data_IF_449540239319
#
_entry.id   IF_449540239319
#
_cell.length_a   1.000
_cell.length_b   1.000
_cell.length_c   1.000
_cell.angle_alpha   90.00
_cell.angle_beta   90.00
_cell.angle_gamma   90.00
#
_symmetry.space_group_name_H-M   'P 1'
#
loop_
_entity.id
_entity.type
_entity.pdbx_description
1 polymer ?
#
# COMPACT_ATOMS: atom_id res chain seq x y z
N UNK A 1 -24.25 61.04 -3.67
CA UNK A 1 -23.47 60.18 -3.14
C UNK A 1 -24.11 60.18 -1.79
N UNK A 2 -24.84 58.76 -1.11
CA UNK A 2 -25.49 58.74 0.02
C UNK A 2 -24.62 58.40 0.87
N UNK A 3 -24.70 58.23 2.15
CA UNK A 3 -24.69 57.73 3.66
C UNK A 3 -25.15 58.16 4.67
N UNK A 4 -25.83 57.04 5.21
CA UNK A 4 -26.63 56.86 6.27
C UNK A 4 -27.26 55.66 6.40
N UNK A 5 -27.31 54.52 7.33
CA UNK A 5 -27.63 54.91 8.70
C UNK A 5 -27.39 53.69 9.57
N UNK A 6 -27.21 53.98 10.33
CA UNK A 6 -26.98 52.12 11.58
C UNK A 6 -28.03 52.23 12.16
N UNK A 7 -28.99 51.29 12.23
CA UNK A 7 -29.20 50.47 13.40
C UNK A 7 -29.53 48.53 13.94
N UNK A 8 -29.23 48.53 14.94
CA UNK A 8 -29.29 47.22 15.77
C UNK A 8 -30.30 46.28 15.45
N UNK A 9 -30.03 44.92 15.43
CA UNK A 9 -31.35 43.78 15.85
C UNK A 9 -30.65 42.66 16.44
N UNK A 10 -31.32 42.20 16.91
CA UNK A 10 -31.30 41.11 18.08
C UNK A 10 -31.40 39.68 17.53
N UNK A 11 -30.40 38.59 17.86
CA UNK A 11 -30.41 37.47 18.26
C UNK A 11 -31.02 36.20 17.43
N UNK A 12 -30.61 35.66 17.14
CA UNK A 12 -30.49 33.86 17.41
C UNK A 12 -31.34 33.37 15.66
N UNK A 13 -30.52 32.36 14.99
CA UNK A 13 -30.83 30.92 15.36
C UNK A 13 -29.24 30.38 14.23
N UNK A 14 -28.79 29.37 14.97
CA UNK A 14 -28.13 27.85 14.38
C UNK A 14 -27.46 28.37 13.15
N UNK A 15 -26.96 28.65 12.58
CA UNK A 15 -25.90 28.33 11.27
C UNK A 15 -24.82 27.52 11.12
N UNK A 16 -25.27 26.40 11.14
CA UNK A 16 -23.92 25.45 10.61
C UNK A 16 -22.42 25.75 9.75
N UNK A 17 -21.75 25.95 10.94
CA UNK A 17 -20.53 26.12 10.36
C UNK A 17 -20.11 25.42 9.10
N UNK A 18 -19.91 26.01 8.23
CA UNK A 18 -19.49 24.48 6.88
C UNK A 18 -18.18 24.32 6.85
N UNK A 19 -18.22 22.86 6.89
CA UNK A 19 -16.95 22.13 6.35
C UNK A 19 -15.47 23.09 5.77
N UNK A 20 -15.84 23.83 4.86
CA UNK A 20 -14.83 24.65 3.74
C UNK A 20 -13.41 25.14 4.31
N UNK A 21 -13.05 25.19 5.52
CA UNK A 21 -12.44 26.39 5.94
C UNK A 21 -11.45 25.54 7.20
N UNK A 22 -11.17 24.55 7.23
CA UNK A 22 -10.36 24.06 8.30
C UNK A 22 -9.02 23.70 7.31
N UNK A 23 -7.75 23.28 8.21
CA UNK A 23 -6.67 23.07 7.55
C UNK A 23 -6.59 21.90 7.02
N UNK A 24 -6.92 21.58 5.72
CA UNK A 24 -7.08 20.64 5.19
C UNK A 24 -8.45 20.58 4.00
N UNK A 25 -8.86 21.58 3.85
CA UNK A 25 -9.62 21.53 2.48
C UNK A 25 -8.69 21.43 1.24
N UNK A 26 -9.53 20.74 0.34
CA UNK A 26 -8.60 20.00 -0.75
C UNK A 26 -7.92 21.38 -1.65
N UNK A 27 -6.54 21.49 -2.12
CA UNK A 27 -6.08 22.46 -2.46
C UNK A 27 -6.52 22.38 -4.10
N UNK A 28 -7.35 22.89 -4.43
CA UNK A 28 -7.99 22.88 -5.86
C UNK A 28 -7.16 24.12 -6.69
N UNK A 29 -6.61 23.26 -7.76
CA UNK A 29 -5.94 24.21 -8.56
C UNK A 29 -6.26 25.57 -8.99
N UNK A 30 -5.67 26.46 -8.80
CA UNK A 30 -6.75 27.66 -9.31
C UNK A 30 -7.70 28.10 -10.86
N UNK A 31 -8.16 26.83 -10.96
CA UNK A 31 -9.27 26.96 -12.50
C UNK A 31 -10.54 26.46 -11.80
N UNK A 32 -11.76 27.20 -12.68
CA UNK A 32 -12.62 27.04 -11.76
C UNK A 32 -13.74 25.78 -12.25
N UNK A 33 -14.31 24.93 -11.17
CA UNK A 33 -14.86 23.63 -10.96
C UNK A 33 -15.52 23.48 -12.75
N UNK A 34 -14.82 22.83 -13.07
CA UNK A 34 -15.40 21.89 -14.49
C UNK A 34 -15.20 22.58 -15.94
N UNK A 35 -14.09 22.84 -16.36
CA UNK A 35 -13.33 22.68 -17.05
C UNK A 35 -12.21 22.33 -17.78
N UNK A 36 -12.59 21.23 -17.69
CA UNK A 36 -11.69 20.03 -18.78
C UNK A 36 -12.08 19.48 -20.11
N UNK A 37 -11.87 20.18 -21.33
CA UNK A 37 -12.44 19.50 -22.71
C UNK A 37 -12.40 17.87 -22.23
N UNK A 38 -12.04 17.33 -21.53
CA UNK A 38 -11.39 15.89 -21.46
C UNK A 38 -12.73 15.59 -20.50
N UNK A 39 -13.23 16.16 -19.52
CA UNK A 39 -14.15 15.81 -18.67
C UNK A 39 -15.71 15.69 -19.08
N UNK A 40 -15.95 15.27 -20.70
CA UNK A 40 -17.41 15.22 -21.26
C UNK A 40 -17.29 13.44 -20.98
N UNK A 41 -16.78 12.92 -19.91
CA UNK A 41 -16.26 11.60 -19.95
C UNK A 41 -16.22 11.21 -18.55
N UNK A 42 -17.23 9.76 -18.41
CA UNK A 42 -18.46 9.41 -18.97
C UNK A 42 -19.49 9.92 -19.46
N UNK A 43 -19.98 10.20 -20.72
CA UNK A 43 -21.46 10.57 -20.49
C UNK A 43 -22.58 10.46 -19.20
N UNK A 44 -22.91 11.55 -18.96
CA UNK A 44 -24.10 11.62 -17.35
C UNK A 44 -25.14 10.76 -17.67
N UNK A 45 -25.67 10.19 -18.67
CA UNK A 45 -26.87 9.69 -18.84
C UNK A 45 -27.33 8.70 -17.52
N UNK A 46 -26.04 7.67 -17.63
CA UNK A 46 -25.91 6.47 -16.06
C UNK A 46 -24.95 6.77 -15.03
N UNK A 47 -24.12 7.87 -14.81
CA UNK A 47 -23.45 7.80 -13.81
C UNK A 47 -23.75 7.07 -12.26
N UNK A 48 -23.71 6.28 -11.63
CA UNK A 48 -24.25 5.58 -10.62
C UNK A 48 -24.48 6.70 -9.69
N UNK A 49 -25.04 6.15 -8.63
CA UNK A 49 -25.57 6.69 -7.13
C UNK A 49 -24.98 7.69 -6.55
N UNK A 50 -24.61 9.31 -6.40
CA UNK A 50 -23.66 9.59 -5.89
C UNK A 50 -23.68 8.78 -4.08
N UNK A 51 -22.24 9.14 -3.88
CA UNK A 51 -21.47 8.14 -2.54
C UNK A 51 -22.12 8.93 -1.86
N UNK A 52 -22.79 8.24 -0.90
CA UNK A 52 -23.69 8.74 0.31
C UNK A 52 -22.12 8.67 1.54
N UNK A 53 -21.89 9.83 2.10
CA UNK A 53 -20.72 8.68 3.10
C UNK A 53 -21.21 7.72 4.28
N UNK A 54 -20.94 6.74 4.42
CA UNK A 54 -21.43 5.52 4.94
C UNK A 54 -20.55 5.80 6.83
N UNK A 55 -21.19 6.14 7.71
CA UNK A 55 -20.57 5.70 8.99
C UNK A 55 -19.86 4.23 8.76
N UNK A 56 -18.80 4.48 9.71
CA UNK A 56 -18.42 2.50 9.63
C UNK A 56 -19.62 2.22 11.07
N UNK A 57 -19.80 1.04 10.45
CA UNK A 57 -20.83 -0.17 11.82
C UNK A 57 -20.11 -0.09 13.04
N UNK A 58 -20.71 -0.60 14.04
CA UNK A 58 -20.23 -0.69 15.63
C UNK A 58 -19.47 -1.74 15.20
N UNK A 59 -19.40 -2.61 14.48
CA UNK A 59 -18.16 -3.84 14.19
C UNK A 59 -17.01 -2.70 14.14
N UNK A 60 -16.85 -2.35 12.49
CA UNK A 60 -15.72 -1.72 12.17
C UNK A 60 -15.34 -0.54 13.21
N UNK A 61 -16.29 0.37 13.91
CA UNK A 61 -15.58 1.33 14.68
C UNK A 61 -14.85 -0.13 15.98
N UNK A 62 -15.14 -0.70 16.82
CA UNK A 62 -14.65 -1.68 17.36
C UNK A 62 -13.50 -2.46 16.83
N UNK A 63 -13.15 -2.48 15.86
CA UNK A 63 -12.22 -2.96 15.12
C UNK A 63 -10.99 -2.03 14.95
N UNK A 64 -11.02 -0.91 14.49
CA UNK A 64 -10.74 0.59 14.53
C UNK A 64 -10.20 0.85 16.45
N UNK A 65 -10.79 0.55 16.93
CA UNK A 65 -10.53 0.84 18.52
C UNK A 65 -9.47 -0.04 19.13
N UNK A 66 -8.98 -0.90 18.16
CA UNK A 66 -7.96 -1.91 18.92
C UNK A 66 -6.46 -1.67 18.13
N UNK A 67 -6.70 -0.57 16.90
CA UNK A 67 -5.25 -0.45 16.79
C UNK A 67 -4.49 0.22 17.82
N UNK A 68 -3.04 -0.38 18.35
CA UNK A 68 -2.07 0.35 18.65
C UNK A 68 -1.23 0.69 18.32
N UNK A 69 -0.59 1.95 18.76
CA UNK A 69 0.30 2.29 17.65
C UNK A 69 1.87 1.95 18.27
N UNK A 70 2.11 1.89 19.54
CA UNK A 70 2.76 1.09 19.96
C UNK A 70 3.81 -0.10 19.64
N UNK A 71 2.35 -0.97 19.31
CA UNK A 71 2.95 -1.78 18.41
C UNK A 71 3.28 -1.67 16.72
N UNK A 72 2.72 -0.91 16.07
CA UNK A 72 3.09 -0.53 15.16
C UNK A 72 4.74 -0.21 15.18
N UNK A 73 4.81 1.19 16.10
CA UNK A 73 6.10 1.46 16.22
C UNK A 73 7.14 0.38 16.47
N UNK A 74 6.40 -0.62 17.51
CA UNK A 74 7.72 -1.65 17.82
C UNK A 74 8.17 -2.58 16.19
N UNK A 75 6.83 -2.84 15.39
CA UNK A 75 7.16 -3.68 14.40
C UNK A 75 8.34 -2.99 13.61
N UNK A 76 8.27 -1.31 13.00
CA UNK A 76 9.02 -0.72 12.37
C UNK A 76 10.55 -0.79 13.11
N UNK A 77 10.37 -0.62 14.02
CA UNK A 77 12.00 -0.30 14.94
C UNK A 77 12.55 -1.90 15.16
N UNK A 78 11.93 -2.99 15.20
CA UNK A 78 12.37 -3.86 15.02
C UNK A 78 12.67 -4.68 13.58
N UNK A 79 12.30 -4.10 12.35
CA UNK A 79 12.50 -4.41 11.27
C UNK A 79 13.58 -3.29 11.21
N UNK A 80 14.06 -2.00 11.23
CA UNK A 80 14.97 -1.60 11.06
C UNK A 80 16.14 -2.29 11.86
N UNK A 81 16.00 -2.81 13.00
CA UNK A 81 17.22 -3.27 13.74
C UNK A 81 18.42 -4.64 12.99
N UNK A 82 17.27 -5.18 11.91
CA UNK A 82 17.96 -6.25 11.11
C UNK A 82 19.27 -5.49 10.34
N UNK A 83 19.26 -4.06 9.91
CA UNK A 83 20.47 -3.28 9.14
C UNK A 83 20.31 -2.84 7.66
N UNK A 84 20.03 -4.47 7.17
CA UNK A 84 19.47 -4.52 6.45
C UNK A 84 18.38 -5.50 5.74
N UNK A 85 17.52 -5.24 5.05
CA UNK A 85 16.89 -6.36 4.69
C UNK A 85 16.88 -6.68 2.95
N UNK A 86 17.96 -6.19 2.35
CA UNK A 86 17.77 -6.75 1.02
C UNK A 86 17.69 -7.43 0.27
N UNK A 87 16.86 -8.19 -0.68
CA UNK A 87 16.79 -9.76 -1.28
C UNK A 87 18.14 -10.26 -1.66
N UNK A 88 19.12 -9.49 -1.61
CA UNK A 88 20.51 -10.47 -1.27
C UNK A 88 21.20 -10.39 -0.46
N UNK A 89 20.90 -10.15 0.74
CA UNK A 89 21.75 -10.10 2.24
C UNK A 89 21.27 -11.17 2.44
N UNK A 90 21.91 -11.59 3.70
CA UNK A 90 22.19 -13.02 4.68
C UNK A 90 20.66 -14.02 4.76
N UNK A 91 20.66 -14.59 4.26
CA UNK A 91 19.42 -15.95 4.23
C UNK A 91 19.35 -16.62 5.82
N UNK A 92 20.46 -16.86 6.46
CA UNK A 92 20.67 -17.60 7.04
C UNK A 92 21.43 -17.41 8.43
N UNK A 93 21.53 -15.78 8.76
CA UNK A 93 21.33 -14.81 9.86
C UNK A 93 20.36 -14.92 11.12
N UNK A 94 20.49 -14.97 11.99
CA UNK A 94 19.01 -14.48 13.01
C UNK A 94 19.08 -13.11 13.74
N UNK A 95 19.88 -12.16 13.32
CA UNK A 95 20.06 -11.00 13.57
C UNK A 95 20.62 -9.70 12.84
N UNK A 96 20.66 -10.02 11.38
CA UNK A 96 20.52 -9.58 10.53
C UNK A 96 19.89 -10.22 9.33
N UNK A 97 19.87 -8.80 7.73
CA UNK A 97 19.82 -9.57 6.75
C UNK A 97 18.57 -9.88 6.42
N UNK A 98 17.98 -10.58 5.46
CA UNK A 98 16.43 -10.31 5.18
C UNK A 98 15.73 -11.99 5.64
N UNK A 99 16.96 -12.76 5.61
CA UNK A 99 16.53 -14.15 6.55
C UNK A 99 16.29 -13.82 8.14
N UNK A 100 16.94 -13.24 8.62
CA UNK A 100 15.97 -12.90 10.19
C UNK A 100 15.17 -11.73 10.43
N UNK A 101 14.85 -11.28 9.13
CA UNK A 101 13.41 -10.08 8.96
C UNK A 101 12.53 -11.38 8.95
N UNK A 102 12.91 -12.52 7.82
CA UNK A 102 11.50 -13.39 7.24
C UNK A 102 11.40 -14.28 8.28
N UNK A 103 12.17 -14.83 9.38
CA UNK A 103 12.07 -15.69 10.19
C UNK A 103 11.61 -15.06 12.02
N UNK A 104 11.76 -13.75 12.16
CA UNK A 104 10.72 -12.86 13.14
C UNK A 104 9.35 -12.52 12.49
N UNK A 105 9.35 -12.19 10.98
CA UNK A 105 7.94 -11.83 10.68
C UNK A 105 6.65 -13.10 10.72
N UNK A 106 7.78 -14.33 10.41
CA UNK A 106 6.83 -16.22 11.07
C UNK A 106 6.47 -15.85 12.16
N UNK A 107 7.39 -15.89 13.18
CA UNK A 107 7.07 -15.80 14.25
C UNK A 107 5.97 -14.99 15.26
N UNK A 108 5.78 -13.65 14.63
CA UNK A 108 5.00 -12.59 15.04
C UNK A 108 3.38 -13.27 14.52
N UNK A 109 3.43 -13.60 13.18
CA UNK A 109 2.54 -13.87 12.43
C UNK A 109 1.59 -15.87 12.94
N UNK A 110 2.96 -16.10 13.59
CA UNK A 110 2.23 -17.65 14.41
C UNK A 110 2.18 -17.48 15.46
N UNK A 111 2.43 -16.23 16.53
CA UNK A 111 1.86 -15.79 17.74
C UNK A 111 0.50 -14.85 17.83
N UNK A 112 0.51 -14.58 16.42
CA UNK A 112 -1.12 -13.57 16.29
C UNK A 112 -2.23 -15.04 15.69
N UNK A 113 -1.32 -16.36 15.44
CA UNK A 113 -2.39 -17.33 15.30
C UNK A 113 -2.68 -18.05 16.14
N UNK A 114 -1.77 -18.30 17.15
CA UNK A 114 -2.11 -19.04 18.42
C UNK A 114 -3.13 -18.19 18.70
N UNK A 115 -3.38 -17.40 19.13
CA UNK A 115 -4.60 -16.38 19.68
C UNK A 115 -6.22 -16.78 19.25
N UNK A 116 -6.02 -17.04 17.55
CA UNK A 116 -6.99 -16.75 16.64
C UNK A 116 -8.29 -18.25 16.33
N UNK A 117 -7.79 -18.93 17.95
CA UNK A 117 -8.84 -20.18 18.19
C UNK A 117 -8.81 -21.13 16.71
N UNK A 118 -7.41 -21.60 16.06
CA UNK A 118 -7.67 -22.03 14.87
C UNK A 118 -7.80 -21.67 13.56
N UNK A 119 -8.11 -20.40 13.66
CA UNK A 119 -8.54 -19.37 12.52
C UNK A 119 -7.76 -18.78 11.52
N UNK A 120 -6.36 -18.56 11.40
CA UNK A 120 -5.31 -18.44 11.07
C UNK A 120 -4.68 -19.57 10.66
N UNK A 121 -4.34 -19.49 9.39
CA UNK A 121 -3.24 -20.19 9.06
C UNK A 121 -1.49 -19.80 8.36
N UNK A 122 -0.63 -19.87 8.87
CA UNK A 122 0.25 -19.44 9.01
C UNK A 122 1.28 -20.08 8.02
N UNK A 123 1.70 -19.61 6.92
CA UNK A 123 3.21 -20.59 5.80
C UNK A 123 3.79 -19.26 5.24
N UNK A 124 4.98 -20.15 4.60
CA UNK A 124 5.69 -19.45 3.65
C UNK A 124 4.98 -19.85 2.17
N UNK A 125 4.86 -18.41 1.48
CA UNK A 125 5.18 -18.94 0.14
C UNK A 125 6.40 -18.35 -0.88
N UNK A 126 7.00 -19.18 -1.62
CA UNK A 126 8.53 -19.56 -1.55
C UNK A 126 8.92 -20.15 -2.83
N UNK A 127 10.04 -19.16 -3.25
CA UNK A 127 10.37 -19.91 -4.27
C UNK A 127 12.29 -19.48 -4.80
N UNK A 128 12.87 -20.19 -5.10
CA UNK A 128 14.38 -19.60 -6.03
C UNK A 128 14.21 -18.64 -7.05
N UNK A 129 14.34 -17.86 -7.13
CA UNK A 129 14.39 -16.69 -7.98
C UNK A 129 15.82 -17.19 -9.08
N UNK A 130 16.36 -17.18 -10.18
CA UNK A 130 17.63 -17.29 -10.47
C UNK A 130 18.30 -16.12 -11.09
N UNK A 131 19.56 -15.76 -11.29
CA UNK A 131 20.24 -14.71 -11.96
C UNK A 131 18.61 -13.64 -12.83
N UNK A 132 18.99 -12.87 -12.76
CA UNK A 132 17.77 -11.67 -13.57
C UNK A 132 18.10 -10.40 -13.08
N UNK A 133 17.87 -9.46 -13.93
CA UNK A 133 17.97 -7.95 -13.85
C UNK A 133 17.88 -7.55 -12.00
N UNK A 134 18.64 -7.19 -11.47
CA UNK A 134 19.28 -6.90 -9.77
C UNK A 134 19.23 -8.26 -8.81
N UNK A 135 19.83 -9.06 -9.74
CA UNK A 135 19.49 -10.58 -9.18
C UNK A 135 21.23 -10.74 -9.10
N UNK A 136 22.00 -10.76 -8.39
CA UNK A 136 23.18 -11.37 -9.05
C UNK A 136 23.58 -12.99 -8.98
N UNK A 137 22.74 -13.51 -8.15
CA UNK A 137 23.21 -14.14 -7.83
C UNK A 137 21.41 -15.79 -7.34
N UNK A 138 21.33 -16.47 -7.59
CA UNK A 138 19.89 -17.45 -7.38
C UNK A 138 19.62 -17.22 -5.66
N UNK A 139 18.42 -16.44 -5.33
CA UNK A 139 17.98 -16.27 -4.35
C UNK A 139 16.77 -16.63 -3.54
N UNK A 140 16.68 -17.29 -2.41
CA UNK A 140 15.39 -17.54 -2.17
C UNK A 140 14.54 -16.61 -1.64
N UNK A 141 13.49 -16.45 -2.50
CA UNK A 141 12.37 -15.28 -2.25
C UNK A 141 10.95 -15.96 -1.63
N UNK A 142 10.83 -15.33 -0.35
CA UNK A 142 10.42 -16.09 0.86
C UNK A 142 9.38 -14.35 1.33
N UNK A 143 8.03 -14.79 0.75
CA UNK A 143 6.80 -14.24 1.52
C UNK A 143 6.21 -15.21 2.75
N UNK A 144 6.05 -14.15 3.98
CA UNK A 144 5.44 -14.48 4.80
C UNK A 144 3.65 -14.12 4.66
N UNK A 145 3.42 -15.37 4.97
CA UNK A 145 1.69 -15.08 4.83
C UNK A 145 0.54 -15.60 5.69
N UNK A 146 -0.11 -15.03 6.64
CA UNK A 146 -0.90 -14.90 7.34
C UNK A 146 -2.35 -15.17 6.68
N UNK A 147 -3.22 -16.32 6.45
CA UNK A 147 -4.71 -16.49 5.77
C UNK A 147 -6.35 -16.65 6.91
N UNK A 148 -7.09 -15.92 7.01
CA UNK A 148 -7.76 -17.02 7.40
C UNK A 148 -8.84 -16.70 6.58
N UNK A 149 -10.06 -17.89 6.36
CA UNK A 149 -10.53 -18.87 5.98
C UNK A 149 -11.99 -17.77 5.80
N UNK A 150 -12.66 -17.74 4.48
CA UNK A 150 -14.21 -17.13 4.43
C UNK A 150 -15.23 -18.41 5.21
N UNK A 151 -15.77 -17.87 5.86
CA UNK A 151 -17.05 -18.79 6.24
C UNK A 151 -17.84 -19.62 4.93
N UNK A 152 -18.50 -18.51 4.29
CA UNK A 152 -19.60 -18.63 2.72
C UNK A 152 -18.72 -18.50 1.54
N UNK A 153 -17.89 -17.76 1.86
CA UNK A 153 -17.52 -17.71 0.55
C UNK A 153 -15.70 -17.57 0.32
N UNK A 154 -15.13 -18.84 0.41
CA UNK A 154 -13.26 -18.69 0.57
C UNK A 154 -12.93 -18.45 -0.48
N UNK A 155 -13.62 -18.50 -1.57
CA UNK A 155 -13.10 -18.15 -2.68
C UNK A 155 -12.92 -16.80 -2.94
N UNK A 156 -13.62 -16.24 -2.53
CA UNK A 156 -13.64 -14.63 -2.70
C UNK A 156 -12.62 -14.34 -1.78
N UNK A 157 -11.31 -13.44 -2.54
CA UNK A 157 -10.32 -13.38 -1.77
C UNK A 157 -9.74 -12.03 -1.55
N UNK A 158 -9.59 -10.69 -0.37
CA UNK A 158 -9.01 -10.02 0.21
C UNK A 158 -7.83 -9.83 -0.29
N UNK A 159 -6.60 -9.15 -0.19
CA UNK A 159 -5.44 -9.34 0.02
C UNK A 159 -4.88 -8.25 1.12
N UNK A 160 -3.86 -7.92 1.68
CA UNK A 160 -3.19 -7.15 2.41
C UNK A 160 -1.92 -7.35 2.06
N UNK A 161 -1.00 -6.43 1.67
CA UNK A 161 0.45 -6.22 1.43
C UNK A 161 1.47 -4.96 1.62
N UNK A 162 2.53 -5.63 2.38
CA UNK A 162 3.47 -4.52 2.40
C UNK A 162 4.71 -4.96 1.92
N UNK A 163 6.37 -4.49 1.89
CA UNK A 163 7.07 -5.26 1.37
C UNK A 163 8.58 -5.36 2.55
N UNK A 164 8.20 -6.18 2.72
CA UNK A 164 9.46 -6.04 4.07
C UNK A 164 11.17 -5.86 3.25
N UNK A 165 11.15 -6.16 2.50
CA UNK A 165 12.61 -6.30 1.92
C UNK A 165 13.01 -4.53 1.61
N UNK A 166 14.76 -3.98 1.86
CA UNK A 166 14.74 -2.76 1.45
C UNK A 166 16.23 -2.34 1.17
N UNK A 167 16.05 -1.38 0.29
CA UNK A 167 17.91 -1.00 -0.47
C UNK A 167 18.57 0.23 -0.03
N UNK A 168 19.64 0.23 -0.55
CA UNK A 168 20.14 1.42 -1.07
C UNK A 168 19.98 2.39 -2.16
N UNK A 169 20.63 2.98 -2.14
CA UNK A 169 20.82 3.72 -3.47
C UNK A 169 21.57 3.30 -4.78
N UNK A 170 22.86 2.24 -3.64
CA UNK A 170 23.03 1.35 -4.84
C UNK A 170 22.59 0.26 -4.79
N UNK A 171 21.79 -0.13 -5.55
CA UNK A 171 20.88 -1.54 -5.78
C UNK A 171 21.73 -2.98 -6.10
N UNK A 172 22.93 -2.65 -5.59
CA UNK A 172 23.83 -3.89 -5.94
C UNK A 172 24.80 -3.66 -4.33
N UNK A 173 24.40 -2.86 -3.63
CA UNK A 173 24.97 -2.63 -2.06
C UNK A 173 24.11 -3.76 -1.26
N UNK A 174 24.21 -5.19 -1.20
CA UNK A 174 23.08 -5.91 -0.89
C UNK A 174 23.65 -5.99 0.67
N UNK A 175 24.83 -5.10 1.13
CA UNK A 175 25.48 -5.89 2.61
C UNK A 175 25.42 -4.27 3.55
N UNK A 176 25.62 -3.42 2.80
CA UNK A 176 25.06 -2.15 3.54
C UNK A 176 24.34 -1.61 4.41
N UNK A 177 23.93 -0.84 4.95
CA UNK A 177 22.86 -0.49 6.05
C UNK A 177 22.07 0.05 4.74
N UNK A 178 20.51 -0.45 5.44
CA UNK A 178 19.52 0.05 4.45
C UNK A 178 18.21 0.10 5.60
N UNK A 179 18.07 0.65 6.52
CA UNK A 179 16.58 0.82 7.75
C UNK A 179 15.48 0.55 7.08
N UNK A 180 14.73 1.61 5.99
CA UNK A 180 13.75 1.08 5.08
C UNK A 180 12.74 1.13 6.27
N UNK A 181 12.69 2.10 6.83
CA UNK A 181 11.96 2.36 8.30
C UNK A 181 10.24 2.86 7.66
N UNK A 182 10.36 3.86 6.53
CA UNK A 182 9.66 4.05 6.34
C UNK A 182 8.72 3.30 4.55
N UNK A 183 9.95 2.75 4.02
CA UNK A 183 9.64 2.36 3.18
C UNK A 183 10.47 0.69 3.07
N UNK A 184 9.79 -0.52 3.12
CA UNK A 184 8.22 -0.19 4.25
C UNK A 184 7.88 -0.93 4.84
N UNK A 185 8.82 -0.87 5.83
CA UNK A 185 8.47 -1.37 7.57
C UNK A 185 7.56 -1.11 7.85
N UNK A 186 6.79 0.06 7.41
CA UNK A 186 6.01 0.83 7.93
C UNK A 186 4.57 -0.18 7.34
N UNK A 187 4.12 -0.24 5.89
CA UNK A 187 3.51 -1.08 5.63
C UNK A 187 3.25 -2.24 5.99
N UNK A 188 4.54 -3.06 6.08
CA UNK A 188 4.54 -4.50 6.90
C UNK A 188 3.58 -3.99 8.29
N UNK A 189 4.08 -2.93 8.72
CA UNK A 189 3.72 -2.78 10.07
C UNK A 189 2.09 -2.88 10.46
N UNK A 190 1.50 -2.13 9.35
CA UNK A 190 0.13 -2.09 8.96
C UNK A 190 -0.58 -3.34 8.57
N UNK A 191 0.47 -4.90 8.13
CA UNK A 191 -0.17 -5.87 7.70
C UNK A 191 -0.52 -6.72 8.58
N UNK A 192 0.46 -6.50 10.11
CA UNK A 192 0.85 -7.27 11.32
C UNK A 192 -0.41 -7.17 12.28
N UNK A 193 -0.44 -5.31 12.20
CA UNK A 193 -1.70 -5.05 12.98
C UNK A 193 -2.85 -5.41 12.89
N UNK A 194 -3.24 -5.26 11.26
CA UNK A 194 -4.45 -5.89 10.92
C UNK A 194 -4.62 -7.29 10.82
N UNK A 195 -3.63 -8.04 10.47
CA UNK A 195 -3.72 -9.38 10.81
C UNK A 195 -3.97 -9.50 12.43
N UNK A 196 -3.46 -9.24 13.04
CA UNK A 196 -3.83 -9.47 14.57
C UNK A 196 -5.07 -8.86 15.03
N UNK A 197 -5.30 -8.14 14.75
CA UNK A 197 -7.00 -7.41 14.66
C UNK A 197 -8.27 -8.39 13.91
N UNK A 198 -7.83 -8.77 13.19
CA UNK A 198 -9.07 -9.60 12.21
C UNK A 198 -8.82 -10.94 12.51
N UNK A 199 -7.87 -11.73 13.47
CA UNK A 199 -7.66 -12.93 13.67
C UNK A 199 -8.89 -13.35 14.35
N UNK A 200 -9.76 -13.12 14.96
CA UNK A 200 -11.11 -13.81 15.52
C UNK A 200 -12.10 -13.26 15.04
N UNK A 201 -11.99 -12.60 13.67
CA UNK A 201 -13.37 -12.56 12.90
C UNK A 201 -13.31 -13.49 11.90
N UNK A 202 -14.63 -14.17 11.85
CA UNK A 202 -14.66 -15.03 10.41
C UNK A 202 -15.97 -14.72 9.66
N UNK A 203 -14.57 -14.03 9.14
CA UNK A 203 -15.38 -13.16 7.22
C UNK A 203 -16.20 -13.84 6.68
N UNK A 204 -17.00 -13.40 5.99
CA UNK A 204 -17.66 -13.90 4.53
C UNK A 204 -16.52 -14.77 3.48
N UNK A 205 -15.58 -13.60 3.40
CA UNK A 205 -14.78 -13.61 2.29
C UNK A 205 -13.38 -13.89 2.90
N UNK A 206 -12.18 -14.83 2.54
CA UNK A 206 -11.33 -15.37 2.79
C UNK A 206 -10.11 -14.06 3.16
N UNK A 207 -9.03 -13.67 3.58
CA UNK A 207 -8.54 -12.39 3.78
C UNK A 207 -6.88 -13.13 3.45
N UNK A 208 -6.01 -12.69 3.45
CA UNK A 208 -4.86 -12.57 3.21
C UNK A 208 -4.17 -11.46 3.88
N UNK A 209 -3.16 -11.98 4.59
CA UNK A 209 -2.29 -10.69 5.39
C UNK A 209 -0.69 -10.94 4.62
N UNK A 210 0.06 -10.38 3.96
CA UNK A 210 1.22 -10.92 3.13
C UNK A 210 2.36 -9.94 3.46
N UNK A 211 3.66 -10.28 4.50
CA UNK A 211 4.49 -9.50 3.98
C UNK A 211 5.31 -10.20 2.87
N UNK A 212 5.99 -9.43 2.08
CA UNK A 212 6.52 -9.75 0.67
C UNK A 212 7.89 -9.41 0.42
N UNK A 213 8.42 -10.14 -0.23
CA UNK A 213 9.93 -10.05 -0.03
C UNK A 213 10.45 -9.79 -2.11
N UNK A 214 11.43 -9.04 -2.18
CA UNK A 214 11.89 -8.83 -3.43
C UNK A 214 10.74 -7.49 -3.97
N UNK A 215 10.29 -6.83 -3.35
CA UNK A 215 10.11 -5.72 -4.27
C UNK A 215 10.81 -4.68 -5.22
N UNK A 216 11.97 -4.44 -4.20
CA UNK A 216 13.14 -3.28 -4.79
C UNK A 216 14.12 -4.16 -5.87
N UNK A 217 14.17 -5.16 -5.75
CA UNK A 217 14.77 -5.75 -7.31
C UNK A 217 13.75 -6.01 -8.13
N UNK A 218 12.39 -6.27 -8.75
CA UNK A 218 11.42 -6.54 -9.04
C UNK A 218 10.19 -7.22 -9.20
N UNK A 219 9.54 -6.90 -8.01
CA UNK A 219 8.38 -7.30 -7.06
C UNK A 219 8.45 -8.98 -7.47
N UNK A 220 9.52 -9.46 -6.74
CA UNK A 220 9.52 -11.12 -7.55
C UNK A 220 8.42 -11.81 -5.98
N UNK A 221 8.25 -11.06 -4.80
CA UNK A 221 7.59 -11.85 -3.91
C UNK A 221 6.02 -11.38 -4.24
N UNK A 222 5.33 -10.19 -4.78
CA UNK A 222 4.07 -10.56 -4.59
C UNK A 222 3.83 -11.02 -6.53
N UNK A 223 4.25 -10.59 -6.90
CA UNK A 223 4.44 -11.75 -8.43
C UNK A 223 4.38 -13.44 -8.37
N UNK A 224 5.20 -13.77 -7.39
CA UNK A 224 4.84 -15.23 -6.79
C UNK A 224 3.62 -15.43 -6.15
N UNK A 225 2.93 -14.27 -5.26
CA UNK A 225 2.08 -14.57 -4.81
C UNK A 225 0.84 -14.47 -5.11
N UNK A 226 0.67 -13.47 -6.29
CA UNK A 226 -0.53 -13.21 -7.49
C UNK A 226 -0.29 -13.82 -7.89
N UNK A 227 0.68 -15.25 -8.72
CA UNK A 227 0.55 -16.63 -9.41
C UNK A 227 0.27 -17.59 -8.68
N UNK A 228 0.44 -17.76 -7.81
CA UNK A 228 0.05 -18.96 -6.37
C UNK A 228 -1.76 -18.81 -6.35
N UNK A 229 -2.30 -17.49 -6.01
CA UNK A 229 -3.47 -17.47 -5.96
C UNK A 229 -4.24 -17.59 -7.55
N UNK A 230 -3.89 -17.42 -8.51
CA UNK A 230 -3.96 -17.19 -9.91
C UNK A 230 -4.22 -18.65 -10.08
N UNK A 231 -3.10 -19.15 -9.98
CA UNK A 231 -3.26 -21.36 -9.73
C UNK A 231 -3.64 -21.82 -9.04
N UNK A 232 -4.26 -21.17 -7.94
CA UNK A 232 -5.33 -22.11 -6.84
C UNK A 232 -6.63 -21.56 -7.26
N UNK A 233 -7.38 -20.61 -8.31
CA UNK A 233 -8.43 -20.17 -8.94
C UNK A 233 -9.00 -19.30 -8.25
N UNK A 234 -8.33 -18.48 -7.10
CA UNK A 234 -9.02 -17.51 -5.64
C UNK A 234 -9.47 -16.36 -7.00
N UNK A 235 -10.71 -15.94 -6.63
CA UNK A 235 -11.45 -14.54 -6.79
C UNK A 235 -10.53 -13.48 -6.06
N UNK A 236 -9.97 -12.82 -5.85
CA UNK A 236 -8.72 -11.61 -5.73
C UNK A 236 -9.71 -10.32 -6.32
N UNK A 237 -10.61 -9.99 -5.31
CA UNK A 237 -11.44 -8.90 -5.50
C UNK A 237 -10.86 -7.34 -4.92
N UNK A 238 -9.40 -7.92 -4.07
CA UNK A 238 -9.31 -6.54 -4.03
C UNK A 238 -7.74 -6.76 -3.46
N UNK A 239 -6.79 -5.77 -3.70
CA UNK A 239 -5.38 -5.86 -2.78
C UNK A 239 -4.73 -4.67 -2.29
N UNK A 240 -4.81 -4.26 -0.99
CA UNK A 240 -4.47 -3.15 -0.64
C UNK A 240 -2.73 -3.30 -0.32
N UNK A 241 -2.51 -2.53 -1.31
CA UNK A 241 -0.65 -2.14 -1.21
C UNK A 241 -0.57 -1.32 -0.15
N UNK A 242 0.15 -1.68 0.98
CA UNK A 242 0.88 -0.33 1.65
C UNK A 242 1.97 -0.43 1.50
N UNK A 243 2.46 0.44 1.01
CA UNK A 243 3.65 1.02 0.62
C UNK A 243 4.06 2.62 0.85
N UNK A 244 5.01 2.96 1.55
CA UNK A 244 5.41 4.03 1.86
C UNK A 244 4.23 4.76 3.12
N UNK A 245 4.11 4.13 4.27
CA UNK A 245 3.13 4.66 5.26
C UNK A 245 3.43 5.08 6.32
N UNK A 246 3.93 6.59 6.26
CA UNK A 246 3.98 7.30 7.69
C UNK A 246 4.37 8.54 7.40
N UNK A 247 4.98 8.89 6.22
CA UNK A 247 5.44 10.25 5.68
C UNK A 247 4.35 10.98 4.70
N UNK A 248 3.78 11.67 5.32
CA UNK A 248 2.62 13.26 4.51
C UNK A 248 3.70 13.40 3.06
N UNK A 249 4.74 13.05 2.97
CA UNK A 249 5.56 14.13 1.89
C UNK A 249 6.13 13.39 1.02
N UNK A 250 6.15 13.42 -0.42
CA UNK A 250 7.25 12.95 -1.25
C UNK A 250 9.00 13.20 -1.31
N UNK A 251 8.98 13.94 -0.23
CA UNK A 251 10.52 13.88 0.32
C UNK A 251 10.94 14.21 1.65
N UNK A 252 12.37 13.17 1.72
CA UNK A 252 12.45 13.32 3.33
C UNK A 252 12.30 14.66 4.13
N UNK A 253 12.17 15.59 3.45
CA UNK A 253 12.85 16.74 4.04
C UNK A 253 11.65 17.72 4.16
N UNK A 254 10.62 17.30 3.99
CA UNK A 254 9.47 18.34 3.39
C UNK A 254 8.43 18.24 4.46
N UNK A 255 7.64 19.21 4.74
CA UNK A 255 6.53 19.26 6.33
C UNK A 255 5.57 18.11 6.62
N UNK A 256 5.64 17.50 7.50
CA UNK A 256 4.70 16.54 7.13
C UNK A 256 3.40 17.26 7.93
N UNK A 257 2.22 16.72 7.12
CA UNK A 257 1.10 17.26 6.52
C UNK A 257 0.48 15.31 7.71
N UNK A 258 -0.03 15.62 8.92
CA UNK A 258 -0.75 14.89 9.78
C UNK A 258 -2.37 14.45 9.41
N UNK A 259 -2.58 15.22 8.72
CA UNK A 259 -4.17 15.08 8.29
C UNK A 259 -4.31 14.76 6.82
N UNK A 260 -2.98 14.30 5.84
CA UNK A 260 -3.09 13.54 4.56
C UNK A 260 -2.51 12.09 4.57
N UNK A 261 -3.15 11.61 3.71
CA UNK A 261 -2.92 9.83 3.36
C UNK A 261 -2.52 10.14 1.99
N UNK A 262 -1.82 9.50 1.26
CA UNK A 262 -1.45 9.34 -0.02
C UNK A 262 -2.37 7.77 -0.44
N UNK A 263 -3.50 7.58 -1.16
CA UNK A 263 -4.05 6.38 -1.86
C UNK A 263 -3.77 6.58 -3.21
N UNK A 264 -3.17 5.50 -3.90
CA UNK A 264 -3.29 5.28 -4.48
C UNK A 264 -3.62 3.60 -5.67
N UNK A 265 -4.90 3.98 -5.94
CA UNK A 265 -5.61 2.88 -6.65
C UNK A 265 -5.55 2.88 -7.95
N UNK A 266 -6.10 1.20 -8.47
CA UNK A 266 -6.18 1.06 -9.70
C UNK A 266 -7.65 -0.01 -9.81
N UNK A 267 -8.92 0.93 -10.27
CA UNK A 267 -9.82 0.07 -10.31
C UNK A 267 -9.71 -0.86 -12.04
N UNK A 268 -10.40 -2.21 -11.05
CA UNK A 268 -10.41 -3.29 -12.33
C UNK A 268 -12.17 -3.10 -13.34
N UNK A 269 -12.97 -2.16 -12.92
CA UNK A 269 -13.68 -1.10 -13.88
C UNK A 269 -13.39 -0.04 -14.28
N UNK A 270 -12.67 -0.85 -15.64
CA UNK A 270 -12.57 0.56 -17.17
C UNK A 270 -12.72 0.19 -18.30
N UNK A 271 -13.93 -0.09 -18.77
CA UNK A 271 -13.81 0.10 -20.49
C UNK A 271 -14.55 1.75 -21.33
N UNK A 272 -13.90 2.05 -20.76
CA UNK A 272 -14.16 3.04 -22.37
C UNK A 272 -12.47 3.96 -22.05
N UNK A 273 -12.45 4.71 -23.31
CA UNK A 273 -11.19 5.73 -23.81
C UNK A 273 -10.26 6.25 -23.04
N UNK A 274 -10.36 6.86 -21.99
CA UNK A 274 -9.30 7.24 -21.40
C UNK A 274 -8.19 6.15 -20.75
N UNK A 275 -8.30 4.95 -20.54
CA UNK A 275 -7.02 3.56 -20.77
C UNK A 275 -6.58 3.93 -21.90
N UNK A 276 -7.05 4.35 -22.95
CA UNK A 276 -6.73 4.28 -24.38
C UNK A 276 -5.38 5.56 -24.28
N UNK A 277 -5.87 6.71 -23.88
CA UNK A 277 -5.45 7.62 -23.93
C UNK A 277 -3.63 8.30 -22.53
N UNK A 278 -3.51 7.08 -21.64
CA UNK A 278 -2.83 6.63 -20.57
C UNK A 278 -1.21 5.52 -21.21
N UNK A 279 -2.10 4.85 -21.68
CA UNK A 279 -1.57 3.84 -22.36
C UNK A 279 -0.57 3.97 -23.95
N UNK A 280 -1.20 5.05 -24.67
CA UNK A 280 -0.42 5.97 -25.42
C UNK A 280 0.55 7.06 -25.12
N UNK A 281 0.21 7.00 -23.78
CA UNK A 281 1.44 8.46 -23.59
C UNK A 281 2.56 7.40 -22.89
N UNK A 282 2.08 6.31 -22.33
CA UNK A 282 3.35 5.35 -21.93
C UNK A 282 3.87 4.73 -22.90
N UNK A 283 3.14 4.56 -24.25
CA UNK A 283 3.83 4.25 -25.61
C UNK A 283 4.32 5.20 -26.41
N UNK A 284 4.13 6.11 -26.19
CA UNK A 284 5.04 7.79 -26.78
C UNK A 284 6.39 7.87 -26.25
N UNK A 285 5.85 7.91 -24.60
CA UNK A 285 7.04 8.08 -24.22
C UNK A 285 8.45 7.20 -24.50
N UNK A 286 7.86 5.50 -24.30
CA UNK A 286 8.73 4.09 -24.38
C UNK A 286 9.67 4.58 -25.79
N UNK A 287 8.73 5.40 -27.09
CA UNK A 287 9.18 5.61 -28.36
C UNK A 287 10.63 7.14 -28.28
N UNK A 288 10.06 7.65 -27.65
CA UNK A 288 11.51 8.94 -27.38
C UNK A 288 12.03 9.18 -26.54
N UNK A 289 12.47 7.09 -25.83
CA UNK A 289 13.82 6.97 -25.37
C UNK A 289 14.68 6.32 -25.73
N UNK A 290 14.31 5.61 -26.70
CA UNK A 290 15.30 4.85 -27.90
C UNK A 290 15.63 5.01 -29.45
N UNK A 291 16.41 5.90 -29.95
CA UNK A 291 17.61 5.11 -30.92
C UNK A 291 18.53 4.83 -30.56
N UNK A 292 19.43 4.23 -31.95
CA UNK A 292 19.44 2.92 -31.79
C UNK A 292 21.35 2.47 -31.32
N UNK A 293 21.56 1.45 -30.88
CA UNK A 293 23.01 1.15 -30.62
C UNK A 293 23.55 1.25 -31.82
N UNK A 294 24.70 2.03 -31.67
CA UNK A 294 26.63 2.04 -33.07
C UNK A 294 26.99 2.98 -32.57
N UNK A 295 28.19 3.40 -32.89
CA UNK A 295 29.34 2.68 -32.33
C UNK A 295 30.06 3.71 -32.85
N UNK A 296 31.31 3.45 -31.88
CA UNK A 296 32.59 4.52 -31.61
C UNK A 296 33.14 5.16 -32.40
N UNK A 297 33.85 6.42 -31.94
CA UNK A 297 35.51 6.69 -32.12
C UNK A 297 35.80 8.32 -32.12
N UNK A 298 37.01 8.72 -31.77
CA UNK A 298 37.40 9.80 -32.12
C UNK A 298 37.60 10.73 -31.08
N UNK A 299 38.88 11.63 -30.33
CA UNK A 299 39.82 11.51 -30.30
C UNK A 299 40.21 10.59 -29.32
#
# INVERSE_FOLDING_TARGET
MKISLAVSGLLATATATSWQNLPGSNVMPGQPFGYAPEASWPPTDNNGSQLIPQAPDRQTRNLIAQVDQKRLRRTVEKLVSFGTRHTLSQQNSTTRGIGAARDWLLREMQGIAATSDGNVDVFFNSYIQPVASRILFPVNITNVVARINGTTDPNRVYVVTGHYDSRRLDINDYTGNAPGADDDASGVALVLEMARICAKLRPAATMIFAAVAGEEQGLYGSSNLAGTLKNQSYNVEGNWNNDIVGQGSFLPTTPINPHTIRLFGASLFYPNASSANLLQTTALIAARTIPPLATSAVS
#
